data_IF_759344282157
#
_entry.id   IF_759344282157
#
_cell.length_a   1.000
_cell.length_b   1.000
_cell.length_c   1.000
_cell.angle_alpha   90.00
_cell.angle_beta   90.00
_cell.angle_gamma   90.00
#
_symmetry.space_group_name_H-M   'P 1'
#
loop_
_entity.id
_entity.type
_entity.pdbx_description
1 polymer ?
#
# COMPACT_ATOMS: atom_id res chain seq x y z
N UNK A 1 -64.67 -32.40 -35.29
CA UNK A 1 -64.19 -30.90 -35.16
C UNK A 1 -64.30 -30.13 -34.52
N UNK A 2 -63.84 -30.32 -33.26
CA UNK A 2 -63.48 -29.30 -32.06
C UNK A 2 -62.59 -30.21 -31.01
N UNK A 3 -61.23 -29.92 -30.93
CA UNK A 3 -60.06 -30.07 -29.66
C UNK A 3 -58.75 -29.88 -30.48
N UNK A 4 -58.56 -28.67 -30.75
CA UNK A 4 -57.01 -27.93 -30.87
C UNK A 4 -57.00 -26.53 -30.66
N UNK A 5 -57.30 -25.79 -29.66
CA UNK A 5 -57.10 -24.59 -28.94
C UNK A 5 -57.24 -24.56 -27.42
N UNK A 6 -56.17 -25.23 -26.44
CA UNK A 6 -55.49 -24.88 -25.33
C UNK A 6 -54.59 -25.67 -25.02
N UNK A 7 -53.04 -25.12 -25.82
CA UNK A 7 -52.08 -25.52 -25.51
C UNK A 7 -50.60 -24.50 -25.61
N UNK A 8 -50.96 -22.92 -25.83
CA UNK A 8 -50.29 -21.95 -25.24
C UNK A 8 -50.53 -21.07 -24.53
N UNK A 9 -50.17 -21.27 -23.65
CA UNK A 9 -50.00 -20.28 -22.38
C UNK A 9 -49.16 -20.36 -20.86
N UNK A 10 -48.13 -20.90 -21.02
CA UNK A 10 -47.26 -21.37 -19.61
C UNK A 10 -46.18 -21.32 -20.27
N UNK A 11 -45.63 -20.49 -20.74
CA UNK A 11 -43.89 -20.72 -20.69
C UNK A 11 -43.70 -19.09 -21.37
N UNK A 12 -43.58 -18.63 -20.11
CA UNK A 12 -43.01 -16.79 -20.27
C UNK A 12 -43.45 -16.32 -18.92
N UNK A 13 -42.67 -16.88 -18.01
CA UNK A 13 -42.23 -15.88 -16.54
C UNK A 13 -41.44 -16.64 -15.72
N UNK A 14 -40.33 -17.24 -15.78
CA UNK A 14 -39.26 -17.07 -15.24
C UNK A 14 -38.24 -16.52 -15.71
N UNK A 15 -37.61 -15.04 -15.64
CA UNK A 15 -36.49 -14.92 -16.19
C UNK A 15 -36.34 -12.98 -16.00
N UNK A 16 -36.54 -12.75 -14.84
CA UNK A 16 -35.65 -11.43 -14.62
C UNK A 16 -35.61 -11.46 -12.67
N UNK A 17 -34.79 -11.89 -12.36
CA UNK A 17 -34.62 -11.69 -10.56
C UNK A 17 -32.99 -12.34 -10.69
N UNK A 18 -32.19 -11.96 -11.39
CA UNK A 18 -30.62 -11.90 -11.08
C UNK A 18 -30.19 -10.26 -11.85
N UNK A 19 -30.18 -9.65 -11.28
CA UNK A 19 -29.40 -8.06 -11.51
C UNK A 19 -29.34 -7.57 -10.29
N UNK A 20 -29.54 -7.45 -8.41
CA UNK A 20 -28.88 -6.04 -8.38
C UNK A 20 -27.89 -6.06 -6.93
N UNK A 21 -27.60 -7.26 -7.02
CA UNK A 21 -26.39 -7.60 -5.72
C UNK A 21 -25.20 -7.05 -5.52
N UNK A 22 -24.46 -6.35 -7.03
CA UNK A 22 -23.11 -6.46 -6.89
C UNK A 22 -23.01 -5.01 -6.88
N UNK A 23 -23.62 -4.15 -6.76
CA UNK A 23 -23.37 -2.73 -6.90
C UNK A 23 -23.27 -1.64 -5.39
N UNK A 24 -23.61 -2.18 -4.32
CA UNK A 24 -24.02 -2.05 -3.11
C UNK A 24 -22.33 -2.43 -1.83
N UNK A 25 -21.50 -3.26 -2.58
CA UNK A 25 -20.37 -3.58 -1.94
C UNK A 25 -19.48 -2.85 -2.20
N UNK A 26 -19.21 -2.18 -3.82
CA UNK A 26 -17.85 -1.18 -3.96
C UNK A 26 -18.16 0.03 -3.19
N UNK A 27 -19.52 0.59 -2.71
CA UNK A 27 -19.22 1.78 -1.80
C UNK A 27 -18.71 1.94 -0.56
N UNK A 28 -18.93 0.72 0.28
CA UNK A 28 -18.05 0.73 1.31
C UNK A 28 -17.02 0.30 1.59
N UNK A 29 -16.63 -0.41 0.72
CA UNK A 29 -15.42 -1.06 0.78
C UNK A 29 -14.00 0.25 0.43
N UNK A 30 -14.32 1.54 -0.41
CA UNK A 30 -13.93 2.22 -0.52
C UNK A 30 -13.75 3.59 0.13
N UNK A 31 -14.74 3.65 1.01
CA UNK A 31 -15.19 4.30 2.28
C UNK A 31 -14.80 4.24 3.77
N UNK A 32 -14.37 2.83 3.59
CA UNK A 32 -13.40 2.36 4.86
C UNK A 32 -11.91 3.00 4.54
N UNK A 33 -11.49 3.77 5.76
CA UNK A 33 -9.95 4.34 5.67
C UNK A 33 -9.25 2.84 6.35
N UNK A 34 -7.82 3.42 6.24
CA UNK A 34 -6.62 2.65 6.87
C UNK A 34 -6.77 3.09 8.47
N UNK A 35 -6.66 2.52 9.38
CA UNK A 35 -6.56 2.12 10.76
C UNK A 35 -5.32 1.50 11.23
N UNK A 36 -4.52 1.87 12.15
CA UNK A 36 -3.25 1.42 13.18
C UNK A 36 -3.93 -0.43 13.44
N UNK A 37 -5.15 -0.84 13.66
CA UNK A 37 -5.98 -1.57 13.82
C UNK A 37 -6.53 -2.68 12.78
N UNK A 38 -6.37 -2.19 11.31
CA UNK A 38 -7.20 -2.97 10.10
C UNK A 38 -5.87 -2.89 9.41
N UNK A 39 -4.51 -2.66 9.50
CA UNK A 39 -3.17 -2.10 8.39
C UNK A 39 -1.97 -3.11 9.25
N UNK A 40 -1.34 -3.37 7.77
CA UNK A 40 -0.22 -4.09 7.75
C UNK A 40 0.86 -3.55 6.72
N UNK A 41 1.29 -3.12 7.00
CA UNK A 41 3.11 -2.97 6.49
C UNK A 41 3.49 -3.83 5.48
N UNK A 42 3.65 -3.83 4.37
CA UNK A 42 4.71 -4.70 3.52
C UNK A 42 5.49 -3.86 2.58
N UNK A 43 7.02 -4.19 3.06
CA UNK A 43 8.41 -3.88 2.49
C UNK A 43 8.95 -4.62 1.43
N UNK A 44 8.43 -4.63 0.02
CA UNK A 44 8.93 -5.49 -0.81
C UNK A 44 10.46 -5.21 -1.53
N UNK A 45 11.29 -6.19 -1.37
CA UNK A 45 12.15 -5.79 -2.02
C UNK A 45 13.07 -4.43 -2.19
N UNK A 46 13.26 -4.06 -1.02
CA UNK A 46 13.81 -2.45 -1.39
C UNK A 46 15.65 -3.38 -0.93
N UNK A 47 15.93 -3.88 -1.71
CA UNK A 47 16.94 -3.70 -2.00
C UNK A 47 18.67 -2.72 -2.46
N UNK A 48 19.37 -2.79 -2.02
CA UNK A 48 20.36 -1.98 -2.51
C UNK A 48 20.66 -2.48 -3.78
N UNK A 49 20.62 -3.30 -4.39
CA UNK A 49 21.00 -3.97 -5.73
C UNK A 49 19.67 -3.28 -7.00
N UNK A 50 18.78 -3.27 -6.36
CA UNK A 50 17.40 -2.75 -7.09
C UNK A 50 17.29 -1.60 -7.21
N UNK A 51 17.62 -0.35 -6.12
CA UNK A 51 17.80 1.06 -5.95
C UNK A 51 18.80 1.10 -7.24
N UNK A 52 19.88 1.13 -7.53
CA UNK A 52 20.68 1.41 -8.26
C UNK A 52 20.08 1.66 -9.64
N UNK A 53 19.38 1.00 -10.06
CA UNK A 53 18.09 0.97 -11.45
C UNK A 53 17.57 1.79 -11.27
N UNK A 54 16.99 2.17 -10.22
CA UNK A 54 15.62 3.15 -10.12
C UNK A 54 16.08 4.57 -11.13
N UNK A 55 15.10 4.93 -11.61
CA UNK A 55 14.98 6.23 -13.04
C UNK A 55 13.61 6.68 -13.25
N UNK A 56 12.66 6.62 -12.16
CA UNK A 56 10.62 7.03 -12.59
C UNK A 56 11.60 7.78 -10.95
N UNK A 57 11.87 8.48 -10.38
CA UNK A 57 11.98 8.81 -9.13
C UNK A 57 13.54 9.30 -8.64
N UNK A 58 13.64 10.67 -8.15
CA UNK A 58 14.82 10.90 -7.67
C UNK A 58 15.31 10.16 -6.43
N UNK A 59 16.50 9.35 -6.28
CA UNK A 59 16.76 8.11 -5.14
C UNK A 59 16.99 8.68 -4.00
N UNK A 60 17.44 10.43 -3.52
CA UNK A 60 17.30 10.89 -2.69
C UNK A 60 15.94 10.71 -2.21
N UNK A 61 15.17 11.37 -3.15
CA UNK A 61 13.56 11.82 -2.75
C UNK A 61 12.76 10.64 -2.16
N UNK A 62 13.61 8.92 -3.48
CA UNK A 62 12.41 8.02 -2.70
C UNK A 62 13.13 7.32 -1.40
N UNK A 63 14.27 7.70 -0.99
CA UNK A 63 15.02 6.69 0.35
C UNK A 63 14.05 7.86 1.07
N UNK A 64 14.16 9.24 1.13
CA UNK A 64 13.52 10.09 2.01
C UNK A 64 11.75 9.34 2.13
N UNK A 65 11.14 9.57 0.84
CA UNK A 65 9.73 8.64 1.40
C UNK A 65 10.17 7.32 2.21
N UNK A 66 10.36 6.51 1.99
CA UNK A 66 10.92 5.09 2.69
C UNK A 66 10.70 5.46 3.89
N UNK A 67 12.09 6.34 4.52
CA UNK A 67 11.70 6.64 5.89
C UNK A 67 10.72 6.97 6.24
N UNK A 68 9.88 8.23 5.85
CA UNK A 68 8.71 8.21 6.28
C UNK A 68 8.09 7.24 6.42
N UNK A 69 7.53 6.67 5.63
CA UNK A 69 6.78 5.89 5.39
C UNK A 69 6.79 4.24 6.70
N UNK A 70 8.61 4.26 6.61
CA UNK A 70 8.82 2.90 7.65
C UNK A 70 9.02 3.72 9.49
N UNK A 71 9.51 5.05 9.29
CA UNK A 71 9.32 5.55 10.90
C UNK A 71 7.46 5.72 11.45
N UNK A 72 6.89 5.99 10.42
CA UNK A 72 5.32 6.29 10.76
C UNK A 72 5.09 5.00 11.12
N UNK A 73 5.37 3.35 10.21
CA UNK A 73 4.89 2.00 10.95
C UNK A 73 5.14 1.73 12.24
N UNK A 74 6.16 2.37 12.64
CA UNK A 74 6.90 1.94 13.93
C UNK A 74 6.72 2.77 15.03
N UNK A 75 5.96 4.10 14.61
CA UNK A 75 5.35 5.01 15.64
C UNK A 75 4.24 4.57 15.56
N UNK A 76 3.54 3.97 14.81
CA UNK A 76 2.38 3.42 15.08
C UNK A 76 1.76 1.76 16.13
N UNK A 77 3.13 1.36 15.80
CA UNK A 77 3.17 -0.30 16.02
C UNK A 77 2.57 -1.25 15.16
N UNK A 78 2.96 -0.50 13.93
CA UNK A 78 2.14 -1.30 13.27
C UNK A 78 2.67 -2.57 12.49
N UNK A 79 2.05 -3.95 12.84
CA UNK A 79 2.48 -5.13 12.12
C UNK A 79 3.36 -4.62 10.68
N UNK A 80 4.61 -5.39 10.42
CA UNK A 80 5.25 -5.20 9.64
C UNK A 80 6.38 -6.42 9.27
N UNK A 81 6.28 -6.76 7.49
CA UNK A 81 6.68 -7.65 6.82
C UNK A 81 7.38 -7.65 5.68
N UNK A 82 8.94 -7.95 5.72
CA UNK A 82 9.72 -7.68 4.88
C UNK A 82 10.02 -8.71 4.27
N UNK A 83 10.25 -8.78 2.97
CA UNK A 83 10.74 -9.71 2.29
C UNK A 83 11.78 -9.14 0.62
N UNK A 84 12.64 -9.95 1.03
CA UNK A 84 13.80 -9.62 0.04
C UNK A 84 14.03 -11.12 -1.34
N UNK A 85 14.07 -10.35 -2.57
CA UNK A 85 14.29 -11.18 -3.65
C UNK A 85 15.51 -11.73 -3.63
N UNK A 86 15.99 -12.91 -3.22
CA UNK A 86 17.76 -13.77 -3.56
C UNK A 86 18.72 -12.48 -3.08
N UNK A 87 18.64 -12.11 -1.95
CA UNK A 87 19.61 -11.24 -1.39
C UNK A 87 21.07 -11.48 -1.19
N UNK A 88 21.61 -12.67 -1.51
CA UNK A 88 22.91 -13.05 -1.88
C UNK A 88 23.65 -12.68 -3.09
N UNK A 89 22.19 -12.24 -4.50
CA UNK A 89 22.37 -12.43 -5.92
C UNK A 89 22.89 -10.88 -6.23
N UNK A 90 22.73 -10.11 -7.39
CA UNK A 90 22.51 -8.85 -7.57
C UNK A 90 21.57 -7.95 -7.40
N UNK A 91 20.25 -8.40 -6.09
CA UNK A 91 20.06 -7.58 -5.69
C UNK A 91 20.05 -6.86 -4.36
N UNK A 92 21.04 -7.62 -3.89
CA UNK A 92 21.86 -7.03 -2.91
C UNK A 92 21.08 -7.16 -1.90
N UNK A 93 21.58 -6.65 0.24
CA UNK A 93 20.77 -7.24 1.05
C UNK A 93 19.78 -5.32 1.26
N UNK A 94 18.49 -5.84 1.82
CA UNK A 94 17.58 -5.02 2.41
C UNK A 94 18.38 -3.72 2.82
N UNK A 95 17.69 -2.63 1.94
CA UNK A 95 17.99 -1.26 2.58
C UNK A 95 18.30 -0.70 4.26
N UNK A 96 19.11 0.23 4.82
CA UNK A 96 19.09 0.38 6.30
C UNK A 96 18.21 1.57 6.10
N UNK A 97 17.05 1.70 5.24
CA UNK A 97 16.42 3.31 5.39
C UNK A 97 15.04 2.31 5.64
N UNK A 98 15.19 0.71 5.42
CA UNK A 98 14.10 -0.22 5.95
C UNK A 98 14.38 -0.85 7.36
N UNK A 99 15.24 -1.62 7.51
CA UNK A 99 16.27 -2.18 8.28
C UNK A 99 16.07 -1.67 9.59
N UNK A 100 16.59 -0.54 9.88
CA UNK A 100 17.06 0.49 10.69
C UNK A 100 15.71 0.67 11.62
N UNK A 101 14.74 1.27 10.56
CA UNK A 101 13.32 1.59 11.26
C UNK A 101 12.59 0.69 11.38
N UNK A 102 12.30 -0.58 11.27
CA UNK A 102 12.24 -1.66 11.59
C UNK A 102 12.65 -2.66 11.93
N UNK A 103 13.38 -2.57 13.03
CA UNK A 103 14.15 -3.77 13.55
C UNK A 103 13.55 -4.82 13.74
N UNK A 104 12.59 -5.00 14.01
CA UNK A 104 11.59 -6.15 14.65
C UNK A 104 10.55 -6.91 13.51
N UNK A 105 10.70 -6.14 12.43
CA UNK A 105 10.43 -6.74 11.29
C UNK A 105 10.70 -8.21 11.24
N UNK A 106 9.58 -9.03 10.68
CA UNK A 106 9.83 -10.56 10.03
C UNK A 106 10.34 -10.25 8.76
N UNK A 107 11.61 -10.78 8.38
CA UNK A 107 12.26 -10.75 6.84
C UNK A 107 12.47 -11.90 6.74
N UNK A 108 11.34 -12.26 5.13
CA UNK A 108 11.51 -13.21 4.45
C UNK A 108 12.55 -12.78 3.41
N UNK A 109 14.04 -14.23 3.52
CA UNK A 109 14.19 -14.11 2.50
C UNK A 109 13.89 -15.26 1.20
N UNK A 110 13.79 -14.62 0.10
CA UNK A 110 12.52 -15.69 -1.18
C UNK A 110 14.05 -16.23 -1.75
N UNK A 111 13.80 -17.46 -2.47
CA UNK A 111 15.02 -18.30 -3.53
C UNK A 111 15.38 -17.78 -4.43
N UNK A 112 14.19 -17.43 -5.02
CA UNK A 112 13.93 -16.87 -6.69
C UNK A 112 12.32 -16.39 -7.12
N UNK A 113 11.67 -16.53 -6.24
CA UNK A 113 10.36 -16.18 -6.41
C UNK A 113 10.06 -14.73 -7.00
N UNK A 114 9.80 -14.19 -8.19
CA UNK A 114 9.73 -13.02 -8.90
C UNK A 114 8.53 -12.11 -8.21
N UNK A 115 7.51 -12.82 -8.51
CA UNK A 115 6.19 -12.34 -7.44
C UNK A 115 6.51 -13.16 -5.60
N UNK A 116 6.46 -12.12 -5.02
CA UNK A 116 6.49 -12.21 -3.63
C UNK A 116 5.28 -13.11 -2.73
N UNK A 117 4.16 -12.64 -3.60
CA UNK A 117 2.64 -13.28 -3.24
C UNK A 117 3.16 -15.14 -3.52
N UNK A 118 3.80 -15.46 -4.69
CA UNK A 118 3.69 -16.84 -4.56
C UNK A 118 4.66 -17.84 -3.26
N UNK A 119 6.01 -16.95 -2.44
CA UNK A 119 6.26 -17.25 -1.21
C UNK A 119 4.72 -17.40 -0.47
N UNK A 120 4.54 -19.17 0.16
CA UNK A 120 4.18 -19.31 1.36
C UNK A 120 4.79 -18.97 2.55
N UNK A 121 5.79 -18.40 2.97
CA UNK A 121 6.08 -17.74 4.03
C UNK A 121 5.65 -16.44 4.23
N UNK A 122 5.94 -15.83 3.18
CA UNK A 122 5.28 -14.23 2.94
C UNK A 122 3.82 -14.30 3.19
N UNK A 123 3.28 -15.03 2.59
CA UNK A 123 1.69 -14.95 2.78
C UNK A 123 1.60 -15.32 4.05
N UNK A 124 1.90 -16.41 4.73
CA UNK A 124 1.64 -16.78 5.93
C UNK A 124 1.87 -15.69 7.68
N UNK A 125 3.23 -14.60 7.01
CA UNK A 125 3.39 -13.84 7.72
C UNK A 125 2.74 -12.78 7.55
N UNK A 126 2.04 -12.73 6.55
CA UNK A 126 1.27 -11.35 6.11
C UNK A 126 -0.55 -11.40 7.03
N UNK A 127 -0.93 -12.95 6.86
CA UNK A 127 -1.71 -14.03 7.69
C UNK A 127 -1.72 -13.33 8.99
N UNK A 128 -0.90 -14.19 9.48
CA UNK A 128 -0.56 -14.44 10.96
C UNK A 128 -0.75 -12.60 11.79
N UNK A 129 -0.97 -11.91 10.83
CA UNK A 129 -1.40 -10.57 11.42
C UNK A 129 -2.49 -10.26 11.49
N UNK A 130 -3.32 -11.06 11.30
CA UNK A 130 -4.80 -11.21 11.15
C UNK A 130 -5.55 -9.86 10.79
N UNK A 131 -4.82 -8.96 9.96
CA UNK A 131 -4.88 -7.89 9.41
C UNK A 131 -5.27 -7.93 7.94
N UNK A 132 -6.72 -6.93 7.46
CA UNK A 132 -7.07 -7.15 6.08
C UNK A 132 -6.36 -6.32 5.10
N UNK A 133 -5.77 -5.05 5.28
CA UNK A 133 -5.36 -3.88 4.69
C UNK A 133 -3.99 -4.12 4.67
N UNK A 134 -3.27 -3.98 3.14
CA UNK A 134 -2.05 -3.92 3.12
C UNK A 134 -1.78 -3.28 2.73
N UNK A 135 -0.59 -2.05 3.63
CA UNK A 135 -0.38 -1.05 2.83
C UNK A 135 1.12 -1.54 2.32
N UNK A 136 1.85 -1.57 0.71
CA UNK A 136 2.49 -2.21 0.31
C UNK A 136 3.22 -1.30 -0.23
N UNK A 137 4.77 -1.55 -0.36
CA UNK A 137 5.84 -1.37 -1.41
C UNK A 137 6.88 -1.59 -2.01
N UNK A 138 7.29 -1.49 -2.80
CA UNK A 138 8.24 -2.54 -3.93
C UNK A 138 9.19 -2.01 -4.52
N UNK A 139 10.64 -2.34 -4.77
CA UNK A 139 11.79 -2.03 -5.48
C UNK A 139 11.32 -3.47 -6.60
N UNK A 140 11.19 -3.39 -7.56
CA UNK A 140 10.61 -2.08 -8.79
C UNK A 140 9.33 -2.81 -8.66
N UNK A 141 8.60 -1.07 -9.03
CA UNK A 141 6.72 -1.11 -9.45
C UNK A 141 6.26 -2.10 -9.56
N UNK A 142 6.89 -2.30 -11.11
CA UNK A 142 5.95 -2.76 -12.14
C UNK A 142 5.93 -4.63 -11.85
N UNK A 143 6.71 -5.11 -10.90
CA UNK A 143 7.17 -6.60 -10.50
C UNK A 143 7.23 -6.63 -9.04
N UNK A 144 8.15 -5.90 -8.12
CA UNK A 144 8.30 -6.48 -6.72
C UNK A 144 6.51 -5.99 -6.13
N UNK A 145 6.17 -4.14 -6.20
CA UNK A 145 5.03 -4.19 -5.70
C UNK A 145 4.23 -4.50 -6.57
N UNK A 146 3.53 -4.56 -8.13
CA UNK A 146 2.69 -4.81 -8.50
C UNK A 146 2.09 -6.06 -8.73
N UNK A 147 3.11 -7.13 -8.86
CA UNK A 147 2.48 -8.63 -8.86
C UNK A 147 1.86 -9.04 -7.70
N UNK A 148 2.59 -8.93 -6.46
CA UNK A 148 2.02 -9.15 -5.30
C UNK A 148 0.75 -8.22 -4.53
N UNK A 149 0.60 -6.84 -5.18
CA UNK A 149 -0.42 -6.06 -4.90
C UNK A 149 -1.71 -6.78 -5.67
N UNK A 150 -1.43 -7.17 -7.22
CA UNK A 150 -2.60 -7.39 -7.24
C UNK A 150 -3.18 -9.00 -7.16
N UNK A 151 -2.19 -9.98 -6.69
CA UNK A 151 -2.27 -11.35 -6.64
C UNK A 151 -3.34 -11.13 -4.99
N UNK A 152 -2.50 -10.44 -4.01
CA UNK A 152 -3.32 -10.17 -2.53
C UNK A 152 -4.57 -9.76 -2.97
N UNK A 153 -5.20 -8.69 -3.90
CA UNK A 153 -6.05 -8.02 -4.15
C UNK A 153 -7.32 -9.47 -4.62
N UNK A 154 -6.40 -9.71 -5.33
CA UNK A 154 -7.68 -11.03 -5.76
C UNK A 154 -7.84 -12.37 -4.96
N UNK A 155 -7.01 -12.49 -3.86
CA UNK A 155 -7.47 -12.84 -2.48
C UNK A 155 -8.61 -12.51 -1.80
N UNK A 156 -8.60 -11.04 -1.98
CA UNK A 156 -9.59 -10.39 -0.85
C UNK A 156 -9.49 -9.54 0.10
N UNK A 157 -7.91 -9.23 -0.25
CA UNK A 157 -7.10 -8.63 1.04
C UNK A 157 -7.46 -6.54 0.14
N UNK A 158 -7.68 -5.70 0.90
CA UNK A 158 -7.55 -4.48 0.46
C UNK A 158 -5.95 -3.65 0.46
N UNK A 159 -5.55 -3.95 -0.73
CA UNK A 159 -4.55 -3.35 -0.98
C UNK A 159 -4.20 -1.51 -1.59
N UNK A 160 -3.38 -1.35 -0.30
CA UNK A 160 -2.72 0.20 -1.13
C UNK A 160 -1.51 -0.30 -1.29
N UNK A 161 -1.28 0.49 -2.26
CA UNK A 161 0.30 0.47 -3.20
C UNK A 161 0.78 1.73 -3.06
N UNK A 162 1.98 2.10 -2.39
CA UNK A 162 2.39 3.55 -1.59
C UNK A 162 3.97 3.53 -3.12
N UNK A 163 3.48 4.36 -4.48
CA UNK A 163 3.84 4.35 -5.72
C UNK A 163 5.28 5.28 -4.86
N UNK A 164 5.12 6.25 -3.75
CA UNK A 164 6.44 7.04 -3.73
C UNK A 164 7.29 6.58 -3.00
N UNK A 165 7.12 5.29 -2.19
CA UNK A 165 8.27 4.71 -1.67
C UNK A 165 8.57 3.38 -2.42
N UNK A 166 8.08 3.25 -4.00
CA UNK A 166 8.40 2.59 -4.54
C UNK A 166 9.37 3.51 -5.96
N UNK A 167 9.95 2.68 -6.39
CA UNK A 167 10.76 2.92 -7.81
C UNK A 167 11.18 1.87 -8.74
N UNK A 168 11.15 2.48 -9.83
CA UNK A 168 11.43 1.80 -11.39
C UNK A 168 11.93 2.16 -12.12
N UNK A 169 12.21 1.12 -13.52
CA UNK A 169 13.15 2.09 -14.34
C UNK A 169 13.09 3.47 -14.96
N UNK A 170 12.05 3.86 -15.28
CA UNK A 170 11.62 4.58 -15.87
C UNK A 170 9.77 5.05 -15.89
N UNK A 171 9.62 6.53 -15.89
CA UNK A 171 8.16 7.13 -15.66
C UNK A 171 7.07 5.96 -16.55
N UNK A 172 7.37 5.64 -17.87
CA UNK A 172 6.40 4.91 -18.54
C UNK A 172 6.19 3.53 -18.00
N UNK A 173 7.08 2.92 -17.27
CA UNK A 173 6.52 1.74 -16.45
C UNK A 173 6.23 1.95 -14.93
N UNK A 174 6.34 3.39 -14.83
CA UNK A 174 5.24 3.11 -13.52
C UNK A 174 4.05 3.47 -13.57
N UNK A 175 4.17 4.04 -14.85
CA UNK A 175 2.77 4.65 -15.34
C UNK A 175 1.70 3.22 -15.38
N UNK A 176 2.27 2.40 -16.17
CA UNK A 176 2.04 0.97 -17.12
C UNK A 176 1.43 0.36 -15.84
N UNK A 177 2.37 0.21 -14.45
CA UNK A 177 2.14 -0.18 -13.13
C UNK A 177 1.33 0.02 -12.68
N UNK A 178 0.84 1.45 -12.86
CA UNK A 178 -0.11 1.80 -11.70
C UNK A 178 -1.29 1.86 -12.47
N UNK A 179 -2.15 1.73 -13.60
CA UNK A 179 -2.93 1.27 -14.49
C UNK A 179 -3.59 0.16 -14.34
N UNK A 180 -2.51 -0.70 -14.55
CA UNK A 180 -2.81 -2.29 -14.22
C UNK A 180 -3.44 -2.62 -12.49
N UNK A 181 -2.55 -1.92 -11.73
CA UNK A 181 -2.86 -1.80 -10.44
C UNK A 181 -4.15 -1.83 -9.94
N UNK A 182 -4.50 -0.38 -10.79
CA UNK A 182 -6.03 0.68 -10.25
C UNK A 182 -6.90 -0.47 -10.91
N UNK A 183 -7.24 -0.79 -11.90
CA UNK A 183 -7.87 -2.28 -13.08
C UNK A 183 -7.89 -2.94 -12.00
N UNK A 184 -7.63 -3.90 -11.92
CA UNK A 184 -7.37 -5.18 -10.53
C UNK A 184 -7.75 -4.83 -9.08
N UNK A 185 -8.63 -2.90 -8.86
CA UNK A 185 -8.75 -2.60 -7.80
C UNK A 185 -7.89 -2.53 -6.91
N UNK A 186 -6.35 -2.54 -6.79
CA UNK A 186 -5.68 -1.83 -5.81
C UNK A 186 -5.72 -0.43 -5.59
N UNK A 187 -5.75 0.14 -4.61
CA UNK A 187 -5.94 1.92 -4.08
C UNK A 187 -4.35 2.06 -4.64
N UNK A 188 -4.37 2.71 -5.58
CA UNK A 188 -2.86 3.80 -5.41
C UNK A 188 -2.90 4.73 -5.05
N UNK A 189 -1.50 5.15 -3.68
CA UNK A 189 -1.77 6.14 -2.90
C UNK A 189 -0.26 6.38 -2.71
N UNK A 190 0.01 7.37 -1.52
CA UNK A 190 1.53 7.95 -1.59
C UNK A 190 1.76 7.92 0.14
N UNK A 191 2.70 7.89 0.93
CA UNK A 191 2.96 7.78 1.95
C UNK A 191 2.57 8.90 2.96
N UNK A 192 2.03 9.57 2.53
CA UNK A 192 2.07 11.17 3.07
C UNK A 192 0.68 11.25 2.84
N UNK A 193 -0.16 10.41 2.53
CA UNK A 193 -1.44 9.78 2.41
C UNK A 193 -1.58 8.76 2.99
N UNK A 194 -1.57 7.48 3.21
CA UNK A 194 -1.70 6.56 4.01
C UNK A 194 -1.29 7.65 5.89
N UNK A 195 0.10 8.02 6.01
CA UNK A 195 0.29 8.77 7.13
C UNK A 195 -0.85 9.54 7.69
N UNK A 196 -1.94 10.55 6.56
CA UNK A 196 -3.14 11.01 7.12
C UNK A 196 -4.15 9.92 7.35
N UNK A 197 -4.17 9.38 6.79
CA UNK A 197 -5.56 8.44 6.80
C UNK A 197 -4.92 7.88 8.74
N UNK A 198 -4.09 7.08 8.76
CA UNK A 198 -3.81 6.37 9.64
C UNK A 198 -3.86 7.14 10.81
N UNK A 199 -3.04 8.96 10.78
CA UNK A 199 -3.25 9.74 11.97
C UNK A 199 -4.69 10.05 12.20
N UNK A 200 -5.69 10.17 11.48
CA UNK A 200 -7.04 10.87 11.09
C UNK A 200 -7.25 11.81 11.60
N UNK A 201 -6.73 12.02 12.62
CA UNK A 201 -7.03 13.21 13.25
C UNK A 201 -6.16 14.01 14.08
N UNK A 202 -5.83 15.42 13.99
CA UNK A 202 -4.87 16.22 14.45
C UNK A 202 -4.55 16.13 16.26
N UNK A 203 -5.64 15.56 16.76
CA UNK A 203 -6.16 15.61 18.27
C UNK A 203 -5.74 14.17 18.79
N UNK A 204 -5.53 13.03 17.91
CA UNK A 204 -5.03 11.49 17.91
C UNK A 204 -4.02 11.57 18.63
N UNK A 205 -3.60 10.68 19.79
CA UNK A 205 -2.74 10.60 20.82
C UNK A 205 -0.87 10.56 19.98
N UNK A 206 -1.22 10.14 18.63
CA UNK A 206 -0.13 10.17 18.08
C UNK A 206 0.52 11.62 17.29
N UNK A 207 -0.74 12.26 17.01
CA UNK A 207 -0.63 13.14 16.08
C UNK A 207 0.25 14.10 16.18
N UNK A 208 1.37 14.68 16.81
CA UNK A 208 2.12 15.28 17.45
C UNK A 208 3.53 14.54 16.77
N UNK A 209 4.01 13.14 16.89
CA UNK A 209 4.64 12.26 16.84
C UNK A 209 4.67 12.08 15.20
N UNK A 210 3.64 11.90 14.58
CA UNK A 210 3.13 11.60 13.14
C UNK A 210 3.46 12.93 12.29
N UNK A 211 3.37 14.19 12.46
CA UNK A 211 3.12 15.59 12.51
C UNK A 211 4.78 15.61 12.54
N UNK A 212 5.94 15.52 13.32
CA UNK A 212 7.00 15.92 13.00
C UNK A 212 7.59 14.72 12.11
N UNK A 213 7.43 13.74 11.72
CA UNK A 213 7.63 13.06 10.43
C UNK A 213 7.46 13.59 9.21
N UNK A 214 5.83 14.29 9.29
CA UNK A 214 5.57 14.14 7.94
C UNK A 214 6.19 15.92 7.62
N UNK A 215 6.54 16.79 8.82
CA UNK A 215 7.41 17.76 8.91
C UNK A 215 8.49 17.31 8.39
N UNK A 216 9.75 16.39 8.91
CA UNK A 216 11.03 15.81 8.65
C UNK A 216 11.02 15.62 7.14
N UNK A 217 10.19 14.78 6.17
CA UNK A 217 10.00 14.28 4.98
C UNK A 217 9.23 14.75 4.10
N UNK A 218 8.55 16.13 4.71
CA UNK A 218 7.86 16.88 3.35
C UNK A 218 8.27 18.32 3.43
N UNK A 219 7.83 19.23 2.81
CA UNK A 219 7.77 20.54 2.66
C UNK A 219 7.26 21.18 3.38
N UNK A 220 5.80 20.60 4.11
CA UNK A 220 4.69 20.61 5.27
C UNK A 220 5.78 21.38 6.86
N UNK A 221 7.14 20.16 6.89
CA UNK A 221 7.81 21.01 7.67
C UNK A 221 8.13 22.60 7.75
N UNK A 222 8.30 23.35 6.61
CA UNK A 222 8.70 24.96 6.42
C UNK A 222 7.44 25.52 6.73
N UNK A 223 5.92 25.18 6.63
CA UNK A 223 4.86 25.27 6.73
C UNK A 223 5.11 25.54 8.22
N UNK A 224 4.94 24.25 9.09
CA UNK A 224 4.75 24.10 10.12
C UNK A 224 5.90 24.68 11.32
N UNK A 225 7.11 24.81 10.93
CA UNK A 225 8.86 25.56 11.47
C UNK A 225 8.19 27.66 11.21
N UNK A 226 7.86 27.90 10.21
CA UNK A 226 7.31 28.98 9.75
C UNK A 226 6.44 29.56 10.79
N UNK A 227 5.25 28.90 11.17
CA UNK A 227 3.82 28.79 12.15
C UNK A 227 4.55 29.27 13.10
N UNK A 228 5.41 28.40 13.83
CA UNK A 228 6.22 28.60 15.09
C UNK A 228 6.79 29.28 15.72
N UNK A 229 7.54 29.71 14.25
CA UNK A 229 8.66 30.76 14.21
C UNK A 229 7.82 32.21 14.37
N UNK A 230 6.76 32.25 13.59
CA UNK A 230 5.58 33.76 13.83
C UNK A 230 4.90 33.95 15.61
N UNK A 231 4.08 32.46 16.20
CA UNK A 231 4.05 32.40 17.46
C UNK A 231 4.40 32.71 18.27
N UNK A 232 6.19 32.70 18.17
CA UNK A 232 7.31 32.99 19.15
C UNK A 232 7.34 33.94 19.57
N UNK A 233 7.55 34.81 18.24
CA UNK A 233 7.20 36.55 18.07
C UNK A 233 6.38 36.86 18.43
N UNK A 234 4.87 36.57 18.29
CA UNK A 234 3.81 37.24 18.19
C UNK A 234 3.90 37.09 20.14
N UNK A 235 4.34 36.29 21.02
CA UNK A 235 4.34 35.79 21.91
C UNK A 235 5.20 36.27 23.18
N UNK A 236 6.30 37.13 22.86
CA UNK A 236 7.28 37.94 22.87
C UNK A 236 7.00 39.12 22.86
N UNK A 237 5.70 40.13 22.63
CA UNK A 237 4.96 41.05 22.46
C UNK A 237 4.62 41.42 23.08
#
# INVERSE_FOLDING_TARGET
MKQLTKLISLLGLTSLLFTSTLALGGSKQFAETLTPDNAVLAMIDHQTGLLVGVRDLNPTLLKNNIKGLTKMAKTLDLPSVITASYPSGPNGPIMPEVSNNLPDAEIINRSGEINAWNSEEFRKAIKKTGRKKIIMAGIVTDVCLMFPAIAAAAEGYDVYAVIDASGTWNKTVQEAAMMRMTQAGVKVTTWGSVLAELMDDWRSPKAMELGAILGEHTSYGWAYNSFMATQKQVAAQ
#
